data_IF_892136482879
#
_entry.id   IF_892136482879
#
_cell.length_a   1.000
_cell.length_b   1.000
_cell.length_c   1.000
_cell.angle_alpha   90.00
_cell.angle_beta   90.00
_cell.angle_gamma   90.00
#
_symmetry.space_group_name_H-M   'P 1'
#
loop_
_entity.id
_entity.type
_entity.pdbx_description
1 polymer ?
#
# COMPACT_ATOMS: atom_id res chain seq x y z
N UNK A 1 8.60 16.17 -18.89
CA UNK A 1 9.00 15.19 -18.14
C UNK A 1 7.34 14.89 -17.62
N UNK A 2 7.37 13.67 -18.04
CA UNK A 2 5.80 12.96 -16.75
C UNK A 2 6.37 12.38 -15.99
N UNK A 3 5.23 12.80 -14.79
CA UNK A 3 5.71 12.36 -13.74
C UNK A 3 4.46 11.27 -13.38
N UNK A 4 4.95 10.31 -13.45
CA UNK A 4 4.24 8.86 -13.68
C UNK A 4 3.27 8.35 -11.80
N UNK A 5 2.44 7.62 -11.03
CA UNK A 5 2.32 7.20 -10.43
C UNK A 5 3.07 5.75 -10.63
N UNK A 6 3.28 5.45 -9.17
CA UNK A 6 4.07 3.44 -9.00
C UNK A 6 2.45 3.11 -8.72
N UNK A 7 2.50 1.61 -9.11
CA UNK A 7 1.32 0.42 -8.75
C UNK A 7 1.85 -0.73 -8.52
N UNK A 8 1.73 -0.79 -7.40
CA UNK A 8 2.23 -2.18 -6.90
C UNK A 8 1.36 -2.86 -6.16
N UNK A 9 0.60 -4.47 -6.65
CA UNK A 9 0.18 -5.37 -5.76
C UNK A 9 0.40 -6.31 -4.97
N UNK A 10 -0.30 -6.11 -3.34
CA UNK A 10 -0.04 -7.28 -2.61
C UNK A 10 -1.28 -7.82 -1.99
N UNK A 11 -0.81 -8.53 -1.49
CA UNK A 11 -1.47 -9.60 -0.78
C UNK A 11 -1.42 -9.86 0.75
N UNK A 12 -2.42 -9.26 1.14
CA UNK A 12 -2.43 -9.20 2.96
C UNK A 12 -3.44 -9.63 3.19
N UNK A 13 -3.67 -9.68 4.90
CA UNK A 13 -4.06 -10.37 5.87
C UNK A 13 -5.47 -9.14 5.22
N UNK A 14 -6.68 -10.35 4.87
CA UNK A 14 -7.59 -9.46 5.36
C UNK A 14 -8.43 -8.49 6.38
N UNK A 15 -7.86 -9.14 7.63
CA UNK A 15 -8.29 -8.15 8.96
C UNK A 15 -7.59 -7.01 9.19
N UNK A 16 -6.55 -7.17 8.14
CA UNK A 16 -5.78 -5.67 8.03
C UNK A 16 -5.81 -4.95 7.27
N UNK A 17 -6.51 -4.28 6.00
CA UNK A 17 -7.13 -3.85 5.29
C UNK A 17 -7.19 -2.95 5.41
N UNK A 18 -8.32 -2.42 6.83
CA UNK A 18 -8.75 -1.42 6.67
C UNK A 18 -7.21 -0.93 8.13
N UNK A 19 -7.08 -1.41 8.44
CA UNK A 19 -5.90 -0.56 9.63
C UNK A 19 -4.75 -0.23 8.73
N UNK A 20 -4.10 -0.63 7.54
CA UNK A 20 -3.45 -0.14 6.23
C UNK A 20 -3.66 1.08 5.58
N UNK A 21 -4.84 0.55 5.13
CA UNK A 21 -6.05 1.94 4.91
C UNK A 21 -5.68 3.09 5.49
N UNK A 22 -6.10 2.97 6.43
CA UNK A 22 -6.07 4.09 7.67
C UNK A 22 -4.66 4.76 7.41
N UNK A 23 -3.70 3.38 7.99
CA UNK A 23 -2.27 4.29 8.12
C UNK A 23 -1.63 5.18 6.50
N UNK A 24 -2.09 4.72 5.56
CA UNK A 24 -2.03 5.31 4.48
C UNK A 24 -2.91 6.59 3.51
N UNK A 25 -3.49 6.81 4.40
CA UNK A 25 -4.44 8.18 4.57
C UNK A 25 -3.87 8.73 5.87
N UNK A 26 -3.31 8.45 6.81
CA UNK A 26 -2.73 9.47 7.40
C UNK A 26 -1.47 10.24 6.99
N UNK A 27 -0.73 9.22 5.64
CA UNK A 27 0.37 10.35 5.16
C UNK A 27 0.06 11.13 3.50
N UNK A 28 0.01 12.42 3.99
CA UNK A 28 -0.48 13.19 3.01
C UNK A 28 0.12 13.05 1.62
N UNK A 29 -0.47 12.82 0.22
CA UNK A 29 0.14 12.78 -0.88
C UNK A 29 1.09 11.55 -0.90
N UNK A 30 1.10 11.08 -0.05
CA UNK A 30 2.11 9.54 -0.04
C UNK A 30 1.65 8.54 -1.30
N UNK A 31 0.57 8.29 -0.73
CA UNK A 31 0.45 7.02 -1.06
C UNK A 31 -1.50 6.37 -0.86
N UNK A 32 -2.21 6.17 -2.11
CA UNK A 32 -3.52 5.39 -2.18
C UNK A 32 -3.42 3.96 -1.96
N UNK A 33 -4.30 3.38 -1.03
CA UNK A 33 -4.46 1.91 -1.05
C UNK A 33 -5.73 2.11 -1.74
N UNK A 34 -6.19 0.71 -2.32
CA UNK A 34 -7.37 0.29 -2.97
C UNK A 34 -7.51 -0.99 -2.94
N UNK A 35 -8.65 -1.60 -2.21
CA UNK A 35 -8.92 -3.08 -2.26
C UNK A 35 -9.93 -3.39 -3.66
N UNK A 36 -8.92 -4.43 -4.03
CA UNK A 36 -9.49 -5.00 -5.52
C UNK A 36 -9.94 -6.12 -5.13
N UNK A 37 -9.72 -6.93 -4.16
CA UNK A 37 -10.09 -7.97 -3.59
C UNK A 37 -10.53 -8.19 -2.21
N UNK A 38 -10.88 -7.95 -1.75
CA UNK A 38 -11.38 -8.00 -0.60
C UNK A 38 -11.30 -9.25 0.15
N UNK A 39 -11.77 -10.39 -0.65
CA UNK A 39 -12.08 -11.87 0.12
C UNK A 39 -10.80 -12.23 0.03
N UNK A 40 -10.16 -11.93 -0.86
CA UNK A 40 -8.59 -12.80 -1.59
C UNK A 40 -7.26 -11.79 -0.68
N UNK A 41 -7.69 -10.37 0.15
CA UNK A 41 -6.74 -9.98 0.33
C UNK A 41 -5.88 -8.92 -0.46
N UNK A 42 -6.78 -8.82 -1.48
CA UNK A 42 -5.67 -7.94 -2.95
C UNK A 42 -6.40 -7.04 -2.75
N UNK A 43 -4.88 -5.98 -2.70
CA UNK A 43 -4.60 -4.78 -2.87
C UNK A 43 -3.63 -3.81 -3.49
N UNK A 44 -4.33 -2.53 -4.04
CA UNK A 44 -3.12 -2.34 -4.71
C UNK A 44 -2.72 -0.92 -4.61
N UNK A 45 -1.23 -0.47 -4.24
CA UNK A 45 -1.25 0.66 -4.05
C UNK A 45 -0.18 1.41 -5.08
N UNK A 46 -0.87 2.66 -4.94
CA UNK A 46 -0.99 3.90 -5.74
C UNK A 46 0.08 5.03 -5.25
N UNK A 47 1.58 4.82 -5.69
CA UNK A 47 2.35 5.51 -4.77
C UNK A 47 2.66 6.91 -5.16
N UNK A 48 2.76 8.31 -5.24
CA UNK A 48 2.47 9.27 -5.54
C UNK A 48 3.85 9.72 -6.01
N UNK A 49 3.98 10.11 -7.51
CA UNK A 49 5.51 10.22 -8.08
C UNK A 49 6.42 10.56 -6.96
N UNK A 50 7.66 10.49 -7.13
CA UNK A 50 8.47 10.64 -6.04
C UNK A 50 8.62 10.25 -4.69
N UNK A 51 7.52 8.84 -4.47
CA UNK A 51 7.27 9.07 -3.25
C UNK A 51 7.83 7.68 -2.91
N UNK A 52 8.14 6.94 -3.93
CA UNK A 52 8.50 4.95 -3.68
C UNK A 52 8.93 4.28 -2.92
N UNK A 53 10.32 5.79 -2.25
CA UNK A 53 10.82 5.26 -1.26
C UNK A 53 10.19 5.67 -0.18
N UNK A 54 9.78 6.62 0.05
CA UNK A 54 8.52 6.30 1.38
C UNK A 54 7.85 5.45 1.39
N UNK A 55 7.01 5.05 0.27
CA UNK A 55 5.64 4.26 0.43
C UNK A 55 6.52 2.73 0.62
N UNK A 56 7.56 2.59 0.12
CA UNK A 56 8.34 1.00 0.34
C UNK A 56 8.63 0.65 1.60
N UNK A 57 9.39 1.84 2.50
CA UNK A 57 9.79 1.91 3.25
C UNK A 57 8.97 1.72 4.46
N UNK A 58 7.44 2.29 4.55
CA UNK A 58 6.30 2.31 5.30
C UNK A 58 6.01 0.88 5.05
N UNK A 59 5.56 0.17 4.04
CA UNK A 59 5.31 -1.16 3.52
C UNK A 59 6.19 -2.03 4.37
N UNK A 60 7.78 -1.69 4.41
CA UNK A 60 8.87 -2.26 4.83
C UNK A 60 8.41 -2.82 6.00
N UNK A 61 8.02 -1.77 6.97
CA UNK A 61 7.82 -1.63 8.11
C UNK A 61 6.56 -2.08 8.73
N UNK A 62 5.04 -2.39 7.86
CA UNK A 62 4.31 -2.64 8.18
C UNK A 62 3.90 -4.30 8.24
N UNK A 63 5.41 -5.05 7.52
CA UNK A 63 5.50 -6.41 6.82
C UNK A 63 5.94 -6.91 8.48
N UNK A 64 6.60 -6.64 8.99
CA UNK A 64 7.22 -6.96 10.29
C UNK A 64 5.91 -7.17 11.34
N UNK A 65 4.50 -6.65 11.12
CA UNK A 65 3.33 -7.07 12.38
C UNK A 65 2.70 -7.56 11.27
N UNK A 66 2.45 -7.44 9.97
CA UNK A 66 1.10 -8.13 9.22
C UNK A 66 1.73 -8.60 8.14
N UNK A 67 0.69 -9.81 7.22
CA UNK A 67 1.48 -10.57 6.46
C UNK A 67 1.20 -9.76 5.37
N UNK A 68 2.23 -9.53 4.38
CA UNK A 68 2.04 -8.77 3.70
C UNK A 68 2.83 -9.51 2.17
N UNK A 69 2.37 -9.56 1.19
CA UNK A 69 3.21 -10.55 -0.03
C UNK A 69 2.89 -9.85 -1.04
N UNK A 70 3.72 -9.11 -1.98
CA UNK A 70 4.23 -8.97 -2.75
C UNK A 70 3.43 -9.37 -4.17
N UNK A 71 2.77 -9.37 -4.92
CA UNK A 71 2.04 -10.28 -6.09
C UNK A 71 3.44 -9.71 -7.45
#
# INVERSE_FOLDING_TARGET
MVMQTTQTLYLVEKSRIGFLKFIFEGYDNLAVLTTLDSAAGLVRLTIAPGCSCEAFAVMADLKKDIMINEV
#
